data_IF_526091469702
#
_entry.id   IF_526091469702
#
_cell.length_a   1.000
_cell.length_b   1.000
_cell.length_c   1.000
_cell.angle_alpha   90.00
_cell.angle_beta   90.00
_cell.angle_gamma   90.00
#
_symmetry.space_group_name_H-M   'P 1'
#
loop_
_entity.id
_entity.type
_entity.pdbx_description
1 polymer ?
#
# COMPACT_ATOMS: atom_id res chain seq x y z
N UNK A 1 12.55 0.25 6.38
CA UNK A 1 13.18 -0.67 5.18
C UNK A 1 12.22 -0.34 3.66
N UNK A 2 10.69 0.05 4.12
CA UNK A 2 9.77 0.56 2.99
C UNK A 2 10.89 1.39 1.73
N UNK A 3 11.74 2.09 1.79
CA UNK A 3 13.17 2.83 1.16
C UNK A 3 13.47 1.68 -0.10
N UNK A 4 14.13 0.61 0.63
CA UNK A 4 14.60 -0.77 -0.02
C UNK A 4 13.50 -1.26 -0.84
N UNK A 5 12.46 -1.59 0.02
CA UNK A 5 11.16 -2.38 -0.52
C UNK A 5 10.91 -2.02 -2.07
N UNK A 6 10.70 -0.40 -1.69
CA UNK A 6 10.40 0.32 -3.29
C UNK A 6 11.42 0.12 -4.09
N UNK A 7 12.60 0.44 -4.06
CA UNK A 7 13.56 0.12 -4.97
C UNK A 7 13.56 -1.32 -5.42
N UNK A 8 13.16 -2.55 -4.95
CA UNK A 8 13.14 -3.98 -5.10
C UNK A 8 12.09 -3.93 -5.97
N UNK A 9 10.80 -3.39 -5.71
CA UNK A 9 9.71 -4.15 -6.47
C UNK A 9 9.20 -3.06 -7.66
N UNK A 10 8.20 -3.96 -8.55
CA UNK A 10 8.35 -2.92 -9.47
C UNK A 10 7.66 -2.40 -9.83
N UNK A 11 6.36 -2.47 -8.63
CA UNK A 11 5.33 -1.58 -8.33
C UNK A 11 5.29 -1.71 -6.97
N UNK A 12 5.27 -0.32 -5.81
CA UNK A 12 4.68 -0.06 -4.72
C UNK A 12 3.40 -0.45 -4.33
N UNK A 13 3.02 -1.95 -4.60
CA UNK A 13 1.87 -2.26 -4.05
C UNK A 13 1.93 -3.60 -2.89
N UNK A 14 0.79 -3.51 -1.90
CA UNK A 14 0.81 -3.80 -0.81
C UNK A 14 -0.44 -5.09 -0.53
N UNK A 15 -0.76 -5.87 -0.47
CA UNK A 15 -1.64 -6.51 -0.02
C UNK A 15 -1.59 -7.50 1.57
N UNK A 16 -2.31 -7.01 2.51
CA UNK A 16 -2.10 -7.22 3.97
C UNK A 16 -3.57 -7.50 4.80
N UNK A 17 -3.46 -9.00 4.86
CA UNK A 17 -4.52 -10.12 5.31
C UNK A 17 -4.26 -9.84 6.88
N UNK A 18 -3.71 -9.38 8.10
CA UNK A 18 -3.55 -9.21 9.06
C UNK A 18 -3.77 -7.48 9.55
N UNK A 19 -3.69 -6.70 8.48
CA UNK A 19 -3.37 -4.96 9.00
C UNK A 19 -2.20 -4.83 9.75
N UNK A 20 -1.02 -5.11 9.46
CA UNK A 20 0.12 -4.90 10.05
C UNK A 20 0.37 -3.72 9.98
N UNK A 21 0.27 -2.91 9.09
CA UNK A 21 0.67 -1.51 9.07
C UNK A 21 -0.32 -0.45 9.10
N UNK A 22 -0.21 0.73 9.54
CA UNK A 22 -1.00 2.29 9.74
C UNK A 22 -0.90 2.51 8.32
N UNK A 23 -2.54 2.98 8.17
CA UNK A 23 -2.89 3.66 7.16
C UNK A 23 -2.42 5.17 6.29
N UNK A 24 -1.61 5.84 7.51
CA UNK A 24 -1.15 7.18 7.46
C UNK A 24 0.60 6.78 6.46
N UNK A 25 0.98 5.94 7.86
CA UNK A 25 2.32 5.49 7.42
C UNK A 25 2.18 5.17 5.68
N UNK A 26 1.37 3.98 5.55
CA UNK A 26 1.68 3.28 4.15
C UNK A 26 1.24 4.61 3.14
N UNK A 27 0.53 5.84 3.35
CA UNK A 27 0.51 6.89 2.47
C UNK A 27 1.37 7.50 2.17
N UNK A 28 2.08 7.70 3.30
CA UNK A 28 3.56 8.75 3.57
C UNK A 28 4.60 7.99 2.24
N UNK A 29 4.76 6.54 2.63
CA UNK A 29 5.46 5.71 1.78
C UNK A 29 5.05 5.85 0.20
N UNK A 30 3.91 5.67 0.00
CA UNK A 30 3.36 5.77 -1.41
C UNK A 30 2.88 4.85 -1.92
N UNK A 31 3.04 3.38 -1.33
CA UNK A 31 2.36 2.29 -1.92
C UNK A 31 0.97 2.41 -1.57
N UNK A 32 0.24 1.72 -3.16
CA UNK A 32 -0.90 1.18 -3.08
C UNK A 32 -1.16 -0.09 -2.21
N UNK A 33 -2.04 0.15 -0.61
CA UNK A 33 -2.58 -0.91 0.25
C UNK A 33 -3.67 -1.05 0.16
N UNK A 34 -4.04 -2.95 0.07
CA UNK A 34 -5.28 -3.52 0.71
C UNK A 34 -5.02 -3.94 1.39
N UNK A 35 -5.88 -3.40 2.32
CA UNK A 35 -6.20 -4.07 3.99
C UNK A 35 -7.82 -4.98 3.50
N UNK A 36 -7.92 -5.41 4.97
CA UNK A 36 -8.90 -6.09 5.21
C UNK A 36 -10.24 -5.19 6.21
N UNK A 37 -11.30 -5.02 5.86
CA UNK A 37 -11.68 -4.10 6.69
C UNK A 37 -11.74 -2.71 6.87
N UNK A 38 -11.01 -2.09 5.97
CA UNK A 38 -10.46 -0.84 6.45
C UNK A 38 -9.99 0.17 4.89
N UNK A 39 -10.45 1.31 4.62
CA UNK A 39 -10.18 2.15 3.65
C UNK A 39 -8.57 1.59 2.41
N UNK A 40 -8.85 1.60 1.72
CA UNK A 40 -7.39 1.38 0.74
C UNK A 40 -6.69 3.01 0.51
N UNK A 41 -5.53 2.41 0.74
CA UNK A 41 -4.31 3.83 0.22
C UNK A 41 -3.89 3.65 -1.41
N UNK A 42 -4.12 4.78 -1.77
CA UNK A 42 -3.68 4.87 -2.86
C UNK A 42 -3.93 4.11 -4.13
N UNK A 43 -5.13 3.48 -3.95
CA UNK A 43 -5.73 2.93 -4.72
C UNK A 43 -5.73 3.76 -6.33
N UNK A 44 -5.38 2.65 -7.21
CA UNK A 44 -5.99 3.24 -8.57
C UNK A 44 -7.16 3.42 -9.34
N UNK A 45 -7.94 4.58 -9.84
CA UNK A 45 -9.03 4.67 -9.86
C UNK A 45 -9.49 3.35 -11.15
N UNK A 46 -9.89 2.55 -11.30
CA UNK A 46 -10.33 1.77 -12.41
C UNK A 46 -11.08 2.45 -13.22
N UNK A 47 -10.52 2.79 -14.09
CA UNK A 47 -11.46 2.87 -15.61
C UNK A 47 -12.05 1.91 -15.92
N UNK A 48 -13.08 1.98 -16.23
CA UNK A 48 -14.19 1.22 -16.52
C UNK A 48 -14.06 1.67 -18.03
#
# INVERSE_FOLDING_TARGET
DFAKMGKLLKNKVIFDGRNLYELDQIREQGFTYFSIGREGVNIPEVAL
#
